data_IF_565196441904
#
_entry.id   IF_565196441904
#
_cell.length_a   1.000
_cell.length_b   1.000
_cell.length_c   1.000
_cell.angle_alpha   90.00
_cell.angle_beta   90.00
_cell.angle_gamma   90.00
#
_symmetry.space_group_name_H-M   'P 1'
#
loop_
_entity.id
_entity.type
_entity.pdbx_description
1 polymer ?
#
# COMPACT_ATOMS: atom_id res chain seq x y z
N UNK A 1 17.82 5.94 4.91
CA UNK A 1 18.88 6.28 3.75
C UNK A 1 19.72 5.07 4.02
N UNK A 2 20.08 4.13 4.69
CA UNK A 2 20.81 3.02 4.94
C UNK A 2 20.46 1.78 4.22
N UNK A 3 18.69 1.73 4.38
CA UNK A 3 17.58 0.65 4.29
C UNK A 3 17.79 0.59 2.35
N UNK A 4 17.95 2.14 1.20
CA UNK A 4 18.04 1.99 0.40
C UNK A 4 19.35 1.45 -0.63
N UNK A 5 20.19 2.30 0.46
CA UNK A 5 21.27 1.55 0.17
C UNK A 5 21.38 -0.07 0.25
N UNK A 6 20.79 -0.54 0.89
CA UNK A 6 20.78 -1.93 1.34
C UNK A 6 20.17 -2.77 -0.11
N UNK A 7 19.03 -2.01 -0.13
CA UNK A 7 17.86 -2.19 -1.23
C UNK A 7 18.94 -2.74 -2.71
N UNK A 8 19.36 -1.46 -2.52
CA UNK A 8 20.08 -1.29 -3.83
C UNK A 8 21.45 -2.48 -4.02
N UNK A 9 21.75 -2.51 -3.13
CA UNK A 9 23.02 -3.78 -3.14
C UNK A 9 22.31 -5.10 -2.81
N UNK A 10 21.22 -5.27 -2.64
CA UNK A 10 21.07 -6.72 -2.79
C UNK A 10 20.63 -6.52 -4.50
N UNK A 11 19.86 -5.82 -4.55
CA UNK A 11 19.42 -5.75 -6.33
C UNK A 11 20.71 -5.88 -7.30
N UNK A 12 21.46 -5.04 -7.22
CA UNK A 12 22.63 -5.25 -7.63
C UNK A 12 23.92 -6.46 -7.56
N UNK A 13 23.97 -7.18 -6.03
CA UNK A 13 24.27 -8.79 -6.07
C UNK A 13 23.05 -9.64 -6.73
N UNK A 14 21.91 -9.39 -6.91
CA UNK A 14 20.98 -9.95 -7.48
C UNK A 14 21.27 -10.63 -8.94
N UNK A 15 21.56 -9.10 -9.66
CA UNK A 15 21.70 -8.67 -10.93
C UNK A 15 22.92 -9.64 -11.74
N UNK A 16 23.87 -10.02 -10.63
CA UNK A 16 24.75 -11.12 -11.67
C UNK A 16 24.14 -12.47 -11.52
N UNK A 17 23.35 -13.05 -10.86
CA UNK A 17 22.83 -13.99 -11.13
C UNK A 17 21.76 -14.03 -12.60
N UNK A 18 21.65 -14.79 -13.61
CA UNK A 18 21.59 -14.79 -15.03
C UNK A 18 20.37 -15.24 -15.09
N UNK A 19 19.15 -15.38 -14.04
CA UNK A 19 17.88 -15.50 -13.92
C UNK A 19 16.63 -14.71 -13.48
N UNK A 20 15.91 -13.92 -14.88
CA UNK A 20 14.89 -12.92 -14.12
C UNK A 20 15.10 -11.36 -14.21
N UNK A 21 14.31 -10.47 -15.38
CA UNK A 21 14.72 -9.40 -14.94
C UNK A 21 13.86 -8.64 -13.68
N UNK A 22 14.14 -8.73 -12.54
CA UNK A 22 13.73 -8.26 -11.31
C UNK A 22 12.94 -6.68 -11.28
N UNK A 23 11.70 -6.49 -11.63
CA UNK A 23 11.06 -5.13 -11.43
C UNK A 23 11.00 -4.81 -10.03
N UNK A 24 12.29 -3.94 -9.57
CA UNK A 24 11.38 -2.94 -8.38
C UNK A 24 10.26 -2.37 -8.32
N UNK A 25 9.32 -2.83 -7.50
CA UNK A 25 8.26 -1.88 -7.34
C UNK A 25 8.07 -1.30 -5.75
N UNK A 26 7.98 -0.45 -5.49
CA UNK A 26 7.84 0.66 -4.33
C UNK A 26 6.23 0.84 -4.04
N UNK A 27 5.68 0.21 -2.99
CA UNK A 27 4.47 0.64 -2.71
C UNK A 27 4.95 1.83 -1.17
N UNK A 28 4.26 3.32 -1.48
CA UNK A 28 3.78 3.63 -0.35
C UNK A 28 2.58 4.12 0.23
N UNK A 29 2.34 4.30 1.63
CA UNK A 29 1.30 5.13 2.01
C UNK A 29 1.28 6.11 1.36
N UNK A 30 0.04 6.48 1.36
CA UNK A 30 -0.40 8.00 0.49
C UNK A 30 -0.81 8.87 1.91
N UNK A 31 0.36 8.40 3.02
CA UNK A 31 0.33 9.63 3.65
C UNK A 31 1.28 11.11 3.35
N UNK A 32 1.59 12.13 4.34
CA UNK A 32 2.29 12.91 3.64
C UNK A 32 4.36 12.40 3.34
N UNK A 33 4.78 11.35 4.20
CA UNK A 33 5.81 10.86 4.06
C UNK A 33 5.88 9.74 2.99
N UNK A 34 5.00 9.34 2.72
CA UNK A 34 5.03 8.09 1.16
C UNK A 34 5.33 8.89 0.43
N UNK A 35 4.22 10.08 -0.04
CA UNK A 35 3.57 11.01 -0.69
C UNK A 35 5.25 11.13 -1.44
N UNK A 36 6.31 11.93 -0.05
CA UNK A 36 7.05 12.60 -0.29
C UNK A 36 8.72 11.57 -0.78
N UNK A 37 8.51 10.68 -0.04
CA UNK A 37 9.22 8.83 -0.32
C UNK A 37 8.99 8.99 -1.66
N UNK A 38 7.99 8.59 -2.44
CA UNK A 38 7.79 8.43 -3.69
C UNK A 38 8.37 9.74 -4.70
N UNK A 39 8.15 10.54 -4.55
CA UNK A 39 8.94 11.82 -5.41
C UNK A 39 10.17 11.62 -5.23
N UNK A 40 10.57 11.56 -4.13
CA UNK A 40 12.15 11.66 -3.74
C UNK A 40 12.64 10.75 -4.57
N UNK A 41 12.68 9.17 -4.75
CA UNK A 41 12.76 8.33 -5.76
C UNK A 41 12.50 8.84 -7.16
N UNK A 42 11.55 9.13 -7.86
CA UNK A 42 11.45 9.15 -8.99
C UNK A 42 12.30 10.57 -9.47
N UNK A 43 12.72 11.24 -8.75
CA UNK A 43 13.72 12.42 -8.54
C UNK A 43 15.27 12.22 -8.62
N UNK A 44 15.59 11.23 -7.76
CA UNK A 44 16.72 10.40 -7.54
C UNK A 44 17.34 9.46 -8.87
N UNK A 45 15.89 9.10 -9.73
CA UNK A 45 16.57 7.80 -10.66
C UNK A 45 15.34 8.56 -11.87
N UNK A 46 15.43 8.90 -12.76
CA UNK A 46 14.79 9.19 -13.71
C UNK A 46 14.28 8.08 -14.62
N UNK A 47 15.06 6.80 -14.69
CA UNK A 47 13.69 5.36 -15.03
C UNK A 47 12.88 4.99 -14.08
N UNK A 48 12.70 5.22 -12.51
CA UNK A 48 11.53 5.32 -11.82
C UNK A 48 10.35 6.34 -12.09
N UNK A 49 9.44 5.89 -12.28
CA UNK A 49 8.11 6.54 -12.39
C UNK A 49 7.21 6.02 -11.78
N UNK A 50 6.29 7.38 -11.33
CA UNK A 50 4.87 7.11 -10.65
C UNK A 50 4.03 6.51 -11.50
N UNK A 51 3.31 5.23 -10.64
CA UNK A 51 2.52 4.22 -11.30
C UNK A 51 3.07 2.86 -11.81
N UNK A 52 4.43 3.54 -12.67
CA UNK A 52 4.71 2.54 -13.39
C UNK A 52 5.50 1.44 -12.42
N UNK A 53 6.55 2.30 -11.44
CA UNK A 53 7.27 1.47 -10.80
C UNK A 53 7.49 2.17 -9.21
N UNK A 54 6.22 2.88 -8.97
CA UNK A 54 6.47 3.78 -7.39
C UNK A 54 4.59 3.91 -7.88
N UNK A 55 4.13 3.31 -6.65
CA UNK A 55 2.34 3.40 -6.48
C UNK A 55 2.19 3.70 -5.26
N UNK A 56 1.25 4.62 -4.93
CA UNK A 56 0.80 5.23 -4.00
C UNK A 56 -0.49 4.41 -3.00
N UNK A 57 -0.74 3.94 -2.04
CA UNK A 57 -2.08 3.48 -1.60
C UNK A 57 -3.05 4.41 -1.44
N UNK A 58 -4.32 3.28 -2.57
CA UNK A 58 -5.67 4.48 -2.01
C UNK A 58 -6.59 3.49 -1.49
N UNK A 59 -7.76 4.55 -1.16
CA UNK A 59 -9.21 3.59 -0.94
C UNK A 59 -9.39 2.83 -1.83
N UNK A 60 -9.73 3.13 -3.21
CA UNK A 60 -9.78 2.43 -4.44
C UNK A 60 -8.47 2.49 -5.07
N UNK A 61 -8.09 1.11 -6.00
CA UNK A 61 -6.77 0.98 -6.29
C UNK A 61 -7.46 0.39 -7.76
N UNK A 62 -7.53 1.44 -8.63
CA UNK A 62 -8.15 0.71 -10.00
C UNK A 62 -6.78 -0.39 -10.84
N UNK A 63 -7.97 -1.46 -11.70
CA UNK A 63 -7.37 -2.32 -12.00
C UNK A 63 -5.80 -1.46 -13.46
N UNK A 64 -4.94 -2.36 -13.56
CA UNK A 64 -3.98 -1.53 -15.11
C UNK A 64 -5.07 -1.43 -16.04
N UNK A 65 -5.87 -2.67 -16.25
CA UNK A 65 -5.98 -3.16 -18.02
C UNK A 65 -4.60 -2.93 -18.60
N UNK A 66 -3.80 -3.63 -18.31
CA UNK A 66 -2.55 -3.17 -19.29
C UNK A 66 -1.88 -2.23 -19.80
N UNK A 67 -2.04 -0.51 -18.89
CA UNK A 67 -1.93 0.24 -19.01
C UNK A 67 -1.32 0.88 -17.66
N UNK A 68 -0.41 1.49 -17.61
CA UNK A 68 0.84 2.43 -16.47
C UNK A 68 1.13 3.22 -16.46
N UNK A 69 1.65 4.02 -15.26
CA UNK A 69 2.25 5.39 -15.79
C UNK A 69 1.38 6.85 -15.43
N UNK A 70 0.93 7.54 -16.12
CA UNK A 70 0.54 8.75 -15.98
C UNK A 70 -0.85 8.31 -16.11
N UNK A 71 -1.61 7.63 -17.11
CA UNK A 71 -2.97 6.59 -17.38
C UNK A 71 -3.18 6.57 -15.97
N UNK A 72 -2.73 5.12 -15.41
CA UNK A 72 -2.90 4.38 -14.35
C UNK A 72 -3.21 5.75 -13.17
N UNK A 73 -2.27 6.75 -12.74
CA UNK A 73 -2.18 7.87 -11.90
C UNK A 73 -3.85 8.20 -12.04
N UNK A 74 -4.26 9.14 -13.75
CA UNK A 74 -5.32 9.31 -13.44
C UNK A 74 -6.06 8.86 -12.89
N UNK A 75 -6.45 7.72 -13.61
CA UNK A 75 -7.53 6.88 -13.30
C UNK A 75 -7.69 6.76 -11.63
N UNK A 76 -6.77 6.77 -10.63
CA UNK A 76 -6.56 6.43 -9.69
C UNK A 76 -7.16 7.81 -8.68
N UNK A 77 -6.46 8.64 -9.44
CA UNK A 77 -7.19 10.30 -9.03
C UNK A 77 -8.55 10.56 -8.81
N UNK A 78 -8.98 10.45 -10.39
CA UNK A 78 -10.58 10.42 -10.69
C UNK A 78 -11.12 9.49 -9.47
N UNK A 79 -10.81 8.00 -9.45
CA UNK A 79 -11.61 6.89 -8.77
C UNK A 79 -12.05 7.34 -7.30
N UNK A 80 -10.84 8.10 -6.76
CA UNK A 80 -10.65 8.73 -5.48
C UNK A 80 -10.48 10.11 -5.13
N UNK A 81 -11.24 10.92 -5.90
CA UNK A 81 -11.50 12.70 -5.84
C UNK A 81 -12.40 12.79 -4.83
N UNK A 82 -12.98 11.57 -4.05
CA UNK A 82 -14.50 12.28 -3.13
C UNK A 82 -13.43 11.70 -2.01
N UNK A 83 -12.40 11.25 -2.05
CA UNK A 83 -11.42 11.24 -0.95
C UNK A 83 -10.27 11.80 -0.48
N UNK A 84 -10.09 13.06 -1.79
CA UNK A 84 -9.08 14.21 -2.01
C UNK A 84 -8.75 14.34 -0.52
N UNK A 85 -7.47 14.15 0.10
CA UNK A 85 -6.56 14.63 1.50
C UNK A 85 -7.25 13.98 2.57
N UNK A 86 -7.42 12.30 2.02
CA UNK A 86 -7.79 11.69 3.18
C UNK A 86 -6.16 10.98 3.02
N UNK A 87 -5.24 10.94 4.12
CA UNK A 87 -4.04 10.23 4.10
C UNK A 87 -4.55 8.48 4.09
N UNK A 88 -3.86 7.69 3.68
CA UNK A 88 -4.18 6.33 3.54
C UNK A 88 -2.72 5.51 3.49
N UNK A 89 -3.56 4.50 4.74
CA UNK A 89 -1.83 3.86 5.23
C UNK A 89 -2.80 2.33 4.90
N UNK A 90 -1.91 1.21 5.37
CA UNK A 90 -2.01 0.08 4.84
C UNK A 90 -3.06 -1.02 5.57
N UNK A 91 -2.71 -0.59 6.64
CA UNK A 91 -3.60 -0.68 7.73
C UNK A 91 -5.12 -0.38 7.88
N UNK A 92 -5.78 0.55 7.31
CA UNK A 92 -6.69 1.50 6.41
C UNK A 92 -7.65 0.21 5.53
N UNK A 93 -7.42 -0.62 4.93
CA UNK A 93 -7.62 -2.12 4.64
C UNK A 93 -8.45 -3.21 5.48
N UNK A 94 -8.49 -2.90 6.70
CA UNK A 94 -8.80 -3.62 7.30
C UNK A 94 -10.19 -3.20 7.96
N UNK A 95 -10.92 -4.25 8.21
CA UNK A 95 -12.65 -3.61 8.29
C UNK A 95 -13.06 -3.24 9.78
N UNK A 96 -13.62 -2.10 9.72
CA UNK A 96 -13.95 -1.32 11.46
C UNK A 96 -14.08 -2.43 12.37
N UNK A 97 -14.98 -3.47 11.83
CA UNK A 97 -15.09 -4.35 13.30
C UNK A 97 -14.32 -4.98 13.76
N UNK A 98 -13.03 -5.26 12.99
CA UNK A 98 -11.65 -5.79 13.63
C UNK A 98 -10.92 -4.41 14.00
N UNK A 99 -10.72 -3.62 13.53
CA UNK A 99 -10.08 -2.42 14.17
C UNK A 99 -10.83 -1.68 15.79
N UNK A 100 -12.32 -1.79 15.57
CA UNK A 100 -13.16 -1.92 16.71
C UNK A 100 -12.62 -2.60 18.06
N UNK A 101 -12.56 -3.94 17.58
CA UNK A 101 -12.34 -4.98 18.27
C UNK A 101 -11.33 -4.59 18.77
N UNK A 102 -9.75 -4.33 18.13
CA UNK A 102 -8.72 -4.26 18.59
C UNK A 102 -8.49 -2.70 19.24
N UNK A 103 -9.24 -1.53 19.28
CA UNK A 103 -9.31 -0.61 20.10
C UNK A 103 -9.54 -0.79 21.30
N UNK A 104 -10.79 -1.47 21.52
CA UNK A 104 -12.11 -1.67 22.45
C UNK A 104 -10.55 -2.89 23.63
N UNK A 105 -9.68 -3.57 23.46
CA UNK A 105 -8.70 -4.25 23.68
C UNK A 105 -7.14 -3.46 24.27
N UNK A 106 -7.04 -2.28 23.58
CA UNK A 106 -6.33 -1.68 23.32
C UNK A 106 -5.99 -0.11 23.62
N UNK A 107 -6.58 0.15 25.12
CA UNK A 107 -7.12 1.83 24.76
C UNK A 107 -5.62 2.78 24.86
N UNK A 108 -5.83 3.93 23.51
CA UNK A 108 -5.06 4.54 23.78
C UNK A 108 -4.08 3.87 22.66
N UNK A 109 -4.27 2.89 21.94
CA UNK A 109 -3.89 2.95 20.96
C UNK A 109 -4.18 3.66 19.26
N UNK A 110 -5.34 4.30 19.34
CA UNK A 110 -5.90 5.16 18.38
C UNK A 110 -5.67 6.62 18.73
N UNK A 111 -4.58 7.25 17.95
CA UNK A 111 -4.47 8.86 18.35
C UNK A 111 -5.67 9.48 17.61
N UNK A 112 -6.17 9.58 16.09
CA UNK A 112 -7.11 9.68 15.65
C UNK A 112 -7.86 9.21 14.70
N UNK A 113 -9.22 9.71 14.28
CA UNK A 113 -9.52 9.16 12.81
C UNK A 113 -10.17 10.48 12.07
N UNK A 114 -10.33 10.10 10.54
CA UNK A 114 -11.13 10.66 10.01
C UNK A 114 -11.59 9.69 9.03
N UNK A 115 -13.05 10.27 8.39
CA UNK A 115 -13.59 9.44 7.61
C UNK A 115 -14.43 10.39 6.17
N UNK A 116 -14.05 10.19 4.87
CA UNK A 116 -14.52 11.00 3.99
C UNK A 116 -14.74 10.22 2.83
N UNK A 117 -16.49 10.15 2.27
CA UNK A 117 -16.84 9.45 1.36
C UNK A 117 -16.94 8.25 1.70
N UNK A 118 -16.86 7.69 3.24
CA UNK A 118 -18.11 6.36 3.55
C UNK A 118 -16.32 5.29 3.64
N UNK A 119 -15.20 6.16 3.79
CA UNK A 119 -13.65 5.75 3.73
C UNK A 119 -13.40 6.28 4.84
N UNK A 120 -12.61 5.26 5.94
CA UNK A 120 -12.14 5.50 7.73
C UNK A 120 -10.19 5.68 7.69
N UNK A 121 -9.96 6.82 7.92
CA UNK A 121 -8.34 6.24 7.92
C UNK A 121 -8.00 6.59 9.37
N UNK A 122 -7.75 5.44 10.26
CA UNK A 122 -7.16 5.15 11.26
C UNK A 122 -5.71 5.73 11.42
N UNK A 123 -5.76 6.64 12.72
CA UNK A 123 -4.04 7.02 12.89
C UNK A 123 -3.32 6.52 13.93
N UNK A 124 -2.94 5.25 13.97
CA UNK A 124 -2.40 4.83 15.57
C UNK A 124 -1.30 5.59 15.89
N UNK A 125 -0.90 5.37 17.29
CA UNK A 125 0.34 5.01 17.68
C UNK A 125 1.18 4.32 17.39
N UNK A 126 2.60 4.55 17.54
CA UNK A 126 3.83 4.26 17.09
C UNK A 126 3.48 2.38 17.74
N UNK A 127 3.07 2.19 19.26
CA UNK A 127 2.79 1.14 19.82
C UNK A 127 2.04 0.54 19.39
N UNK A 128 0.18 1.29 19.19
CA UNK A 128 -0.77 0.53 18.48
C UNK A 128 -0.51 -0.37 17.12
N UNK A 129 0.52 0.94 16.52
CA UNK A 129 0.62 -0.35 15.01
C UNK A 129 1.51 -1.59 14.95
N UNK A 130 2.41 -1.48 16.50
CA UNK A 130 3.12 -2.95 16.35
C UNK A 130 2.04 -3.54 17.64
N UNK A 131 1.11 -3.13 18.39
CA UNK A 131 0.28 -4.26 18.68
C UNK A 131 -1.11 -4.94 17.96
N UNK A 132 -1.56 -3.93 17.00
CA UNK A 132 -2.31 -4.39 15.64
C UNK A 132 -2.01 -5.88 15.05
N UNK A 133 -0.41 -5.03 14.30
CA UNK A 133 0.06 -6.42 14.05
C UNK A 133 0.03 -7.79 14.57
N UNK A 134 0.23 -7.71 15.69
CA UNK A 134 -0.19 -9.23 16.80
C UNK A 134 -1.86 -9.78 16.69
N UNK A 135 -2.19 -8.58 17.03
CA UNK A 135 -3.86 -8.70 16.90
C UNK A 135 -4.22 -9.23 15.86
N UNK A 136 -4.09 -8.75 14.66
CA UNK A 136 -4.58 -9.27 13.00
C UNK A 136 -4.16 -10.73 12.54
N UNK A 137 -2.86 -10.81 13.30
CA UNK A 137 -2.57 -12.22 13.14
C UNK A 137 -3.03 -13.41 14.34
N UNK A 138 -3.65 -12.81 15.34
CA UNK A 138 -4.44 -13.70 16.09
C UNK A 138 -5.77 -13.69 15.63
N UNK A 139 -6.68 -12.90 15.40
CA UNK A 139 -7.58 -12.77 15.30
C UNK A 139 -8.73 -12.40 14.10
N UNK A 140 -7.41 -12.06 12.76
CA UNK A 140 -8.28 -11.79 12.05
C UNK A 140 -8.36 -13.50 10.82
N UNK A 141 -9.28 -13.24 10.42
CA UNK A 141 -10.13 -14.47 9.53
C UNK A 141 -9.83 -14.11 8.13
N UNK A 142 -9.90 -15.14 7.29
CA UNK A 142 -9.26 -15.06 5.67
C UNK A 142 -10.58 -13.82 4.86
N UNK A 143 -11.53 -13.43 5.77
CA UNK A 143 -12.76 -12.87 5.45
C UNK A 143 -12.91 -11.56 5.73
N UNK A 144 -11.61 -10.71 6.81
CA UNK A 144 -11.36 -9.12 7.16
C UNK A 144 -10.38 -9.36 6.29
N UNK A 145 -9.40 -10.06 5.49
CA UNK A 145 -8.39 -10.02 4.75
C UNK A 145 -8.59 -9.77 3.09
N UNK A 146 -10.29 -9.63 2.61
CA UNK A 146 -10.41 -9.33 1.31
C UNK A 146 -9.34 -8.48 0.77
N UNK A 147 -9.98 -7.16 1.60
CA UNK A 147 -9.58 -5.95 0.86
C UNK A 147 -7.90 -6.32 0.58
N UNK A 148 -7.42 -7.06 1.60
CA UNK A 148 -5.92 -6.36 1.33
C UNK A 148 -5.67 -8.22 0.27
N UNK A 149 -6.27 -8.67 0.13
CA UNK A 149 -5.92 -9.78 -1.10
C UNK A 149 -6.65 -9.16 -2.18
N UNK A 150 -7.61 -8.21 -2.17
CA UNK A 150 -7.60 -7.48 -2.85
C UNK A 150 -6.87 -6.67 -3.91
N UNK A 151 -5.95 -6.01 -2.89
CA UNK A 151 -5.02 -5.06 -2.94
C UNK A 151 -3.97 -6.01 -3.82
N UNK A 152 -3.26 -6.80 -2.72
CA UNK A 152 -2.23 -7.86 -3.91
C UNK A 152 -2.47 -8.47 -4.96
N UNK A 153 -3.74 -8.56 -5.34
CA UNK A 153 -4.26 -8.89 -6.75
C UNK A 153 -3.99 -7.57 -7.95
N UNK A 154 -4.39 -6.33 -7.54
CA UNK A 154 -4.20 -5.33 -7.74
C UNK A 154 -2.72 -4.86 -8.17
N UNK A 155 -1.71 -5.17 -7.31
CA UNK A 155 -0.62 -5.02 -7.22
C UNK A 155 0.26 -5.86 -8.33
N UNK A 156 -0.59 -7.26 -8.34
CA UNK A 156 -0.01 -8.22 -9.04
C UNK A 156 -0.43 -8.10 -10.83
N UNK A 157 -1.48 -7.55 -10.89
CA UNK A 157 -2.16 -6.92 -12.02
C UNK A 157 -1.39 -5.94 -13.16
N UNK A 158 -0.52 -5.17 -11.89
CA UNK A 158 0.48 -3.99 -12.34
C UNK A 158 1.57 -4.59 -12.87
N UNK A 159 2.03 -5.86 -12.35
CA UNK A 159 3.31 -6.28 -12.77
C UNK A 159 3.41 -7.27 -13.54
N UNK A 160 1.96 -7.38 -14.43
CA UNK A 160 1.51 -8.36 -14.85
C UNK A 160 1.47 -9.97 -14.63
N UNK A 161 1.25 -10.27 -13.43
CA UNK A 161 1.42 -11.36 -12.85
C UNK A 161 0.07 -12.21 -12.96
N UNK A 162 0.02 -13.19 -12.80
CA UNK A 162 -1.11 -14.38 -12.89
C UNK A 162 -1.65 -14.28 -11.05
N UNK A 163 -2.90 -13.76 -11.64
CA UNK A 163 -3.85 -13.88 -9.64
C UNK A 163 -4.95 -14.19 -9.66
N UNK A 164 -5.95 -14.73 -10.99
CA UNK A 164 -6.63 -15.38 -10.85
C UNK A 164 -7.39 -16.37 -9.99
N UNK A 165 -6.56 -17.37 -9.62
CA UNK A 165 -6.31 -18.05 -8.47
C UNK A 165 -6.37 -17.54 -7.11
N UNK A 166 -6.04 -16.02 -6.82
CA UNK A 166 -6.18 -15.88 -5.64
C UNK A 166 -7.76 -14.51 -5.77
N UNK A 167 -7.99 -14.58 -6.67
CA UNK A 167 -9.56 -13.53 -6.19
C UNK A 167 -10.70 -14.13 -5.48
N UNK A 168 -10.84 -13.45 -4.43
CA UNK A 168 -12.38 -13.98 -3.29
C UNK A 168 -13.59 -14.46 -4.01
#
# INVERSE_FOLDING_TARGET
>A
MRELQTLRQMASQDAASLTTERKFVGLFDNDHAGRKHARMLCEMDFRVKHYRDVFLLHPVMPASNGVLGPELQRRAEAQNSSCAGLDWEIEDFLPEDLIREFCDANQGALSSKKTMAGRTHFEFTREGKRLLQGFVAEEANVDDMIELIRLICTLRDYLGLEHQSMRP
#
